data_IF_603312922541
#
_entry.id   IF_603312922541
#
_cell.length_a   1.000
_cell.length_b   1.000
_cell.length_c   1.000
_cell.angle_alpha   90.00
_cell.angle_beta   90.00
_cell.angle_gamma   90.00
#
_symmetry.space_group_name_H-M   'P 1'
#
loop_
_entity.id
_entity.type
_entity.pdbx_description
1 polymer ?
#
# COMPACT_ATOMS: atom_id res chain seq x y z
N UNK A 1 -27.54 31.06 22.03
CA UNK A 1 -25.93 30.40 21.55
C UNK A 1 -25.95 28.95 21.01
N UNK A 2 -27.01 28.14 20.28
CA UNK A 2 -26.41 26.87 20.07
C UNK A 2 -25.44 26.44 19.08
N UNK A 3 -24.62 26.43 20.00
CA UNK A 3 -23.12 25.87 19.84
C UNK A 3 -22.87 24.54 19.47
N UNK A 4 -24.06 23.83 18.39
CA UNK A 4 -23.78 22.67 17.98
C UNK A 4 -22.74 22.33 16.95
N UNK A 5 -21.37 21.79 17.78
CA UNK A 5 -20.61 21.57 16.16
C UNK A 5 -21.61 20.27 15.59
N UNK A 6 -21.67 20.83 14.23
CA UNK A 6 -21.92 20.18 12.86
C UNK A 6 -21.11 19.27 12.86
N UNK A 7 -21.73 17.81 13.52
CA UNK A 7 -20.66 16.50 12.79
C UNK A 7 -20.52 16.35 11.34
N UNK A 8 -21.01 17.48 10.52
CA UNK A 8 -20.22 17.93 9.37
C UNK A 8 -19.69 18.96 9.03
N UNK A 9 -18.33 19.02 9.95
CA UNK A 9 -17.98 20.15 9.35
C UNK A 9 -16.63 19.67 8.71
N UNK A 10 -16.69 20.53 7.42
CA UNK A 10 -15.93 20.18 6.40
C UNK A 10 -14.33 20.16 6.78
N UNK A 11 -13.26 19.63 6.89
CA UNK A 11 -12.14 20.22 7.29
C UNK A 11 -11.43 20.53 5.92
N UNK A 12 -10.49 21.68 6.21
CA UNK A 12 -9.45 22.25 5.16
C UNK A 12 -8.10 21.28 5.79
N UNK A 13 -8.11 20.57 4.24
CA UNK A 13 -6.97 19.49 4.53
C UNK A 13 -5.95 19.91 3.19
N UNK A 14 -4.38 21.04 3.54
CA UNK A 14 -3.35 20.87 2.84
C UNK A 14 -2.83 19.69 1.75
N UNK A 15 -3.05 19.73 0.03
CA UNK A 15 -2.25 18.86 -0.26
C UNK A 15 -1.04 19.55 -0.42
N UNK A 16 0.21 19.00 -0.42
CA UNK A 16 1.54 19.37 -0.91
C UNK A 16 1.45 19.50 -2.19
N UNK A 17 2.24 20.02 -2.86
CA UNK A 17 2.59 20.47 -4.11
C UNK A 17 3.95 19.66 -5.07
N UNK A 18 4.27 19.58 -6.19
CA UNK A 18 5.20 18.41 -6.51
C UNK A 18 4.58 17.16 -6.79
N UNK A 19 3.47 16.75 -6.47
CA UNK A 19 2.51 15.49 -6.45
C UNK A 19 0.72 15.18 -6.37
N UNK A 20 0.93 14.04 -7.38
CA UNK A 20 -0.55 14.18 -7.04
C UNK A 20 -0.67 13.77 -6.24
N UNK A 21 -2.16 13.56 -5.59
CA UNK A 21 -2.58 12.30 -4.25
C UNK A 21 -3.55 12.08 -4.62
N UNK A 22 -3.47 10.84 -4.22
CA UNK A 22 -5.34 10.02 -4.27
C UNK A 22 -6.17 9.85 -3.18
N UNK A 23 -7.34 9.95 -2.97
CA UNK A 23 -8.42 9.55 -1.77
C UNK A 23 -8.07 8.09 -1.47
N UNK A 24 -7.46 8.01 -0.63
CA UNK A 24 -7.81 6.60 -0.34
C UNK A 24 -9.11 5.90 -0.17
N UNK A 25 -10.34 6.37 0.22
CA UNK A 25 -11.64 5.62 0.24
C UNK A 25 -12.00 5.75 -1.44
N UNK A 26 -11.77 6.80 -2.07
CA UNK A 26 -12.62 6.93 -3.29
C UNK A 26 -11.70 6.36 -4.80
N UNK A 27 -10.52 6.92 -4.26
CA UNK A 27 -9.48 6.50 -5.42
C UNK A 27 -9.47 7.69 -6.20
N UNK A 28 -10.19 8.55 -6.05
CA UNK A 28 -10.06 9.66 -7.08
C UNK A 28 -8.51 10.87 -6.66
N UNK A 29 -8.55 11.09 -7.88
CA UNK A 29 -6.65 11.52 -8.01
C UNK A 29 -7.19 13.50 -7.81
N UNK A 30 -6.30 13.71 -6.92
CA UNK A 30 -5.98 14.96 -6.85
C UNK A 30 -4.71 15.73 -6.90
N UNK A 31 -4.80 16.91 -7.31
CA UNK A 31 -3.45 17.94 -7.43
C UNK A 31 -3.11 18.44 -6.36
N UNK A 32 -1.28 18.35 -6.04
CA UNK A 32 -1.11 18.81 -4.93
C UNK A 32 -0.84 20.35 -5.05
N UNK A 33 -0.54 20.89 -3.85
CA UNK A 33 -0.35 22.80 -4.06
C UNK A 33 -1.51 23.15 -3.57
N UNK A 34 -2.51 22.51 -3.11
CA UNK A 34 -4.16 23.33 -2.36
C UNK A 34 -4.36 22.96 -1.57
N UNK A 35 -5.45 23.35 -0.98
CA UNK A 35 -6.44 22.94 -0.14
C UNK A 35 -7.57 22.97 -0.13
N UNK A 36 -7.95 21.52 -0.28
CA UNK A 36 -9.71 21.09 -0.20
C UNK A 36 -9.93 20.60 1.19
N UNK A 37 -11.30 21.63 1.13
CA UNK A 37 -12.32 20.32 1.83
C UNK A 37 -13.00 19.38 2.05
N UNK A 38 -13.08 18.80 2.37
CA UNK A 38 -13.35 17.55 3.09
C UNK A 38 -14.51 17.28 4.27
N UNK A 39 -15.49 16.69 3.67
CA UNK A 39 -16.81 16.04 4.81
C UNK A 39 -16.48 15.08 5.59
N UNK A 40 -16.06 15.27 6.76
CA UNK A 40 -15.38 14.18 7.37
C UNK A 40 -16.86 13.84 8.60
N UNK A 41 -17.16 12.57 8.12
CA UNK A 41 -18.20 11.96 9.50
C UNK A 41 -17.18 11.16 9.75
N UNK A 42 -17.74 11.22 11.67
CA UNK A 42 -17.04 10.30 12.85
C UNK A 42 -16.28 9.49 12.39
N UNK A 43 -16.82 8.05 11.29
CA UNK A 43 -16.28 7.31 10.89
C UNK A 43 -15.51 6.82 9.89
N UNK A 44 -14.62 8.20 9.40
CA UNK A 44 -13.57 8.18 8.46
C UNK A 44 -12.89 9.09 8.61
N UNK A 45 -11.56 8.86 8.73
CA UNK A 45 -10.56 9.66 8.78
C UNK A 45 -9.96 9.64 7.27
N UNK A 46 -9.97 11.18 7.24
CA UNK A 46 -9.00 11.48 5.54
C UNK A 46 -7.56 11.05 5.15
N UNK A 47 -7.34 10.19 4.38
CA UNK A 47 -6.35 9.97 3.77
C UNK A 47 -6.01 9.98 2.60
N UNK A 48 -4.71 10.28 2.12
CA UNK A 48 -4.20 10.81 0.73
C UNK A 48 -3.33 10.06 0.54
N UNK A 49 -2.87 9.17 -0.38
CA UNK A 49 -1.59 8.28 -0.92
C UNK A 49 -1.28 9.13 -1.74
N UNK A 50 0.13 9.30 -1.98
CA UNK A 50 0.95 9.60 -2.82
C UNK A 50 1.00 9.06 -4.06
N UNK A 51 0.62 9.44 -5.68
CA UNK A 51 0.84 9.12 -6.72
C UNK A 51 2.99 8.23 -6.72
N UNK A 52 2.62 7.56 -7.20
CA UNK A 52 3.81 6.55 -7.09
C UNK A 52 3.94 5.98 -5.83
N UNK A 53 3.01 5.26 -5.49
CA UNK A 53 3.45 4.56 -4.06
C UNK A 53 2.66 2.95 -4.62
N UNK A 54 2.91 2.08 -3.67
CA UNK A 54 3.12 0.69 -3.43
C UNK A 54 2.79 0.65 -1.77
N UNK A 55 1.57 -0.08 -1.60
CA UNK A 55 0.93 -0.33 -0.47
C UNK A 55 0.67 -2.16 -0.41
N UNK A 56 1.86 -2.59 0.55
CA UNK A 56 1.64 -3.76 0.70
C UNK A 56 0.22 -4.47 1.48
N UNK A 57 -1.14 -4.97 1.43
CA UNK A 57 -2.11 -4.88 2.50
C UNK A 57 -2.03 -6.52 2.73
N UNK A 58 -1.46 -6.51 3.66
CA UNK A 58 -2.11 -7.96 4.54
C UNK A 58 -3.36 -8.16 4.79
N UNK A 59 -3.11 -9.72 4.89
CA UNK A 59 -4.56 -10.15 5.66
C UNK A 59 -5.17 -9.31 6.84
N UNK A 60 -6.77 -9.29 6.81
CA UNK A 60 -7.12 -9.02 8.30
C UNK A 60 -6.95 -10.06 9.35
N UNK A 61 -6.25 -9.38 10.13
CA UNK A 61 -6.11 -10.07 11.47
C UNK A 61 -5.88 -9.19 12.83
N UNK A 62 -6.10 -10.17 13.80
CA UNK A 62 -6.65 -9.15 15.11
C UNK A 62 -5.24 -8.67 15.97
N UNK A 63 -3.99 -9.09 15.33
CA UNK A 63 -2.63 -8.96 15.90
C UNK A 63 -1.89 -9.41 14.48
N UNK A 64 -0.51 -8.58 14.44
CA UNK A 64 0.22 -8.63 13.35
C UNK A 64 0.90 -10.02 13.18
N UNK A 65 0.91 -10.98 14.18
CA UNK A 65 1.68 -12.58 14.10
C UNK A 65 0.32 -13.63 14.01
N UNK A 66 -0.97 -12.80 13.79
CA UNK A 66 -2.07 -13.78 13.81
C UNK A 66 -2.70 -14.55 12.29
N UNK A 67 -1.88 -14.04 11.20
CA UNK A 67 -2.22 -14.61 10.24
C UNK A 67 -0.94 -14.89 9.83
N UNK A 68 0.04 -15.60 8.92
CA UNK A 68 1.32 -15.99 7.42
C UNK A 68 0.60 -15.04 6.81
N UNK A 69 1.94 -14.13 6.39
CA UNK A 69 1.57 -13.06 4.82
C UNK A 69 2.01 -13.52 3.77
N UNK A 70 1.37 -14.87 3.62
CA UNK A 70 1.67 -15.61 2.59
C UNK A 70 0.86 -14.76 0.97
N UNK A 71 -0.59 -14.10 1.45
CA UNK A 71 -1.26 -13.84 0.63
C UNK A 71 -0.74 -12.18 0.85
N UNK A 72 -0.06 -11.71 0.31
CA UNK A 72 0.11 -9.84 0.07
C UNK A 72 -1.36 -9.28 -0.92
N UNK A 73 -1.78 -8.37 -1.21
CA UNK A 73 -2.30 -7.46 -1.79
C UNK A 73 -1.33 -5.97 -2.40
N UNK A 74 -0.85 -6.02 -3.41
CA UNK A 74 0.17 -4.68 -3.61
C UNK A 74 -0.56 -3.67 -4.71
N UNK A 75 -0.90 -2.98 -3.36
CA UNK A 75 -1.56 -1.79 -4.27
C UNK A 75 -1.17 -0.56 -4.73
N UNK A 76 -1.05 -0.31 -5.92
CA UNK A 76 -0.50 0.65 -6.59
C UNK A 76 -0.93 1.72 -6.93
N UNK A 77 -0.76 2.88 -6.59
CA UNK A 77 -0.80 4.46 -6.49
C UNK A 77 -0.60 5.06 -8.07
N UNK A 78 -1.15 4.94 -9.07
CA UNK A 78 -0.24 5.21 -10.47
C UNK A 78 -0.54 6.68 -10.43
N UNK A 79 0.47 7.32 -11.77
CA UNK A 79 0.79 8.76 -11.28
C UNK A 79 1.91 9.47 -11.74
N UNK A 80 3.10 8.24 -11.04
CA UNK A 80 4.58 8.50 -10.79
C UNK A 80 5.63 7.22 -10.72
N UNK A 81 6.65 6.55 -11.15
CA UNK A 81 7.56 6.00 -10.04
C UNK A 81 7.37 5.24 -9.20
N UNK A 82 6.95 4.35 -8.49
CA UNK A 82 7.39 3.81 -6.96
C UNK A 82 8.37 2.89 -6.80
N UNK A 83 9.28 3.20 -5.62
CA UNK A 83 9.77 1.71 -4.98
C UNK A 83 9.13 1.56 -3.77
N UNK A 84 9.33 -0.09 -3.34
CA UNK A 84 9.20 -0.38 -2.11
C UNK A 84 10.51 -1.51 -1.91
N UNK A 85 10.57 -1.36 -0.23
CA UNK A 85 11.55 -2.26 0.08
C UNK A 85 10.43 -3.16 1.13
N UNK A 86 9.91 -4.29 1.12
CA UNK A 86 9.38 -5.28 1.95
C UNK A 86 10.24 -5.62 2.88
N UNK A 87 10.41 -5.36 3.92
CA UNK A 87 11.33 -5.98 4.91
C UNK A 87 10.74 -7.01 6.09
N UNK A 88 10.88 -7.81 6.58
CA UNK A 88 11.07 -9.60 7.71
C UNK A 88 12.29 -9.97 8.10
N UNK A 89 11.25 -10.43 9.39
CA UNK A 89 12.05 -11.09 10.19
C UNK A 89 12.01 -11.45 10.99
N UNK A 90 12.28 -12.16 12.25
CA UNK A 90 11.69 -13.02 13.31
C UNK A 90 10.62 -12.28 14.06
N UNK A 91 10.28 -10.85 14.15
CA UNK A 91 9.49 -10.47 15.41
C UNK A 91 9.94 -9.60 16.37
N UNK A 92 9.93 -10.69 17.38
CA UNK A 92 10.30 -10.67 18.63
C UNK A 92 11.75 -10.67 19.50
N UNK A 93 12.52 -10.39 18.32
CA UNK A 93 14.11 -10.86 18.99
C UNK A 93 14.84 -9.26 18.29
N UNK A 94 16.14 -9.44 18.75
CA UNK A 94 17.13 -8.73 18.25
C UNK A 94 18.09 -9.20 17.07
N UNK A 95 17.52 -10.42 16.80
CA UNK A 95 18.47 -11.41 15.53
C UNK A 95 18.43 -10.64 14.50
N UNK A 96 17.97 -9.80 13.93
CA UNK A 96 17.92 -8.59 12.61
C UNK A 96 19.37 -7.87 12.32
N UNK A 97 19.77 -7.37 13.97
CA UNK A 97 21.03 -6.99 13.78
C UNK A 97 22.10 -7.57 13.52
N UNK A 98 22.12 -9.20 13.69
CA UNK A 98 22.89 -9.87 13.47
C UNK A 98 22.53 -10.71 11.59
N UNK A 99 21.88 -9.80 11.06
CA UNK A 99 21.15 -10.15 9.52
C UNK A 99 20.71 -11.23 9.60
N UNK A 100 19.31 -11.39 10.16
CA UNK A 100 18.31 -12.41 10.50
C UNK A 100 17.35 -12.01 9.89
N UNK A 101 17.07 -11.13 8.78
CA UNK A 101 16.01 -10.66 8.03
C UNK A 101 16.54 -11.03 6.01
N UNK A 102 14.84 -10.24 5.90
CA UNK A 102 15.18 -10.54 4.30
C UNK A 102 14.02 -8.89 3.76
N UNK A 103 14.64 -8.88 2.76
CA UNK A 103 14.35 -7.96 1.93
C UNK A 103 13.59 -8.21 0.84
N UNK A 104 13.01 -7.56 0.01
CA UNK A 104 12.52 -8.32 -1.60
C UNK A 104 12.23 -6.28 -1.92
N UNK A 105 12.99 -5.81 -3.07
CA UNK A 105 12.80 -4.89 -3.49
C UNK A 105 11.49 -4.97 -4.65
N UNK A 106 10.66 -3.90 -4.33
CA UNK A 106 9.64 -3.49 -5.83
C UNK A 106 10.13 -2.11 -6.37
N UNK A 107 9.68 -2.05 -7.37
CA UNK A 107 10.38 -1.19 -8.51
C UNK A 107 8.83 -1.10 -9.57
N UNK A 108 7.68 0.03 -9.48
CA UNK A 108 6.90 0.33 -10.36
C UNK A 108 7.44 1.80 -11.53
N UNK A 109 7.23 0.68 -12.46
CA UNK A 109 7.43 1.98 -13.69
C UNK A 109 6.01 2.42 -14.13
N UNK A 110 5.47 3.83 -14.06
CA UNK A 110 4.45 4.34 -14.51
C UNK A 110 3.52 3.94 -15.73
N UNK A 111 4.98 4.60 -16.49
CA UNK A 111 4.77 4.98 -17.95
C UNK A 111 5.28 3.26 -18.90
N UNK A 112 5.38 2.17 -18.41
CA UNK A 112 5.48 1.00 -18.88
C UNK A 112 4.59 0.46 -18.32
N UNK A 113 4.01 0.88 -17.52
CA UNK A 113 2.66 -0.02 -16.71
C UNK A 113 3.44 -1.54 -16.21
N UNK A 114 4.88 -1.74 -15.41
CA UNK A 114 5.85 -2.55 -14.86
C UNK A 114 5.78 -2.45 -13.76
N UNK A 115 5.73 -3.68 -13.00
CA UNK A 115 5.79 -3.94 -11.68
C UNK A 115 7.31 -4.76 -11.93
N UNK A 116 8.14 -4.74 -11.12
CA UNK A 116 9.43 -5.44 -11.22
C UNK A 116 9.08 -5.95 -9.45
N UNK A 117 9.79 -7.40 -9.33
CA UNK A 117 9.54 -7.79 -8.16
C UNK A 117 11.16 -8.28 -7.82
N UNK A 118 11.90 -7.97 -7.33
CA UNK A 118 13.63 -8.38 -7.46
C UNK A 118 13.74 -9.64 -6.49
N UNK A 119 14.50 -10.29 -6.46
CA UNK A 119 15.37 -11.72 -5.77
C UNK A 119 15.25 -11.06 -4.31
N UNK A 120 14.64 -11.90 -3.51
CA UNK A 120 14.90 -11.77 -1.96
C UNK A 120 16.21 -11.84 -1.83
N UNK A 121 16.39 -11.09 -0.62
CA UNK A 121 17.72 -10.89 0.21
C UNK A 121 18.15 -11.24 1.30
N UNK A 122 18.90 -11.88 1.88
CA UNK A 122 18.92 -12.29 3.00
C UNK A 122 18.15 -13.37 3.61
N UNK A 123 18.28 -14.06 4.68
CA UNK A 123 16.98 -15.23 5.02
C UNK A 123 17.06 -15.18 6.70
N UNK A 124 16.59 -15.75 7.49
CA UNK A 124 15.55 -16.00 8.95
C UNK A 124 15.50 -17.06 9.28
N UNK A 125 15.60 -17.58 10.55
CA UNK A 125 14.42 -18.90 11.04
C UNK A 125 12.96 -18.54 10.85
N UNK A 126 12.40 -19.61 9.75
CA UNK A 126 10.86 -19.42 9.69
C UNK A 126 10.15 -18.50 8.55
N UNK A 127 10.99 -17.80 7.74
CA UNK A 127 10.44 -17.15 7.05
C UNK A 127 10.44 -17.77 5.93
N UNK A 128 8.77 -17.03 5.00
CA UNK A 128 8.58 -17.66 4.08
C UNK A 128 8.67 -17.89 2.77
N UNK A 129 9.14 -18.79 2.49
CA UNK A 129 9.61 -19.37 1.05
C UNK A 129 9.13 -19.02 -0.37
N UNK A 130 7.71 -19.33 -0.20
CA UNK A 130 6.29 -19.05 -1.36
C UNK A 130 5.54 -18.12 -0.61
N UNK A 131 5.62 -17.12 -1.31
CA UNK A 131 4.10 -15.86 -1.01
C UNK A 131 3.37 -15.80 -2.31
N UNK A 132 2.01 -15.28 -2.70
CA UNK A 132 1.29 -15.36 -3.70
C UNK A 132 1.10 -13.39 -2.91
N UNK A 133 1.53 -13.07 -4.89
CA UNK A 133 0.86 -11.61 -4.70
C UNK A 133 -0.24 -10.91 -5.40
N UNK A 134 -0.96 -10.58 -4.75
CA UNK A 134 -2.13 -10.06 -5.85
C UNK A 134 -2.14 -8.10 -6.36
N UNK A 135 -2.01 -7.99 -7.28
CA UNK A 135 -1.56 -7.03 -7.81
C UNK A 135 -3.14 -6.03 -8.06
N UNK A 136 -3.29 -4.59 -8.27
CA UNK A 136 -4.35 -4.18 -7.74
C UNK A 136 -3.46 -2.51 -8.23
N UNK A 137 -3.95 -1.75 -9.76
CA UNK A 137 -3.74 -0.91 -9.85
C UNK A 137 -5.31 0.04 -9.31
N UNK A 138 -5.21 1.32 -8.51
CA UNK A 138 -5.97 1.79 -7.46
C UNK A 138 -6.61 2.88 -8.61
N UNK A 139 -7.83 2.27 -8.88
CA UNK A 139 -8.40 3.40 -9.70
C UNK A 139 -9.54 4.05 -8.93
N UNK A 140 -10.58 4.94 -9.32
CA UNK A 140 -12.07 5.36 -8.86
C UNK A 140 -12.52 4.01 -8.78
N UNK A 141 -13.19 3.54 -7.69
CA UNK A 141 -14.14 2.60 -7.03
C UNK A 141 -13.79 1.06 -6.88
N UNK A 142 -11.78 1.01 -7.21
CA UNK A 142 -11.17 -0.22 -7.85
C UNK A 142 -9.92 -0.02 -6.34
N UNK A 143 -9.69 -0.73 -5.51
CA UNK A 143 -8.97 -0.90 -4.79
C UNK A 143 -8.87 -0.17 -3.75
N UNK A 144 -9.85 0.60 -3.50
CA UNK A 144 -9.50 1.50 -2.64
C UNK A 144 -10.31 1.30 -1.26
N UNK A 145 -10.18 1.93 -0.18
CA UNK A 145 -10.80 1.90 1.00
C UNK A 145 -10.08 0.47 1.86
N UNK A 146 -10.57 0.37 3.08
CA UNK A 146 -10.00 -0.07 4.05
C UNK A 146 -10.14 -2.04 3.51
N UNK A 147 -11.16 -2.08 2.90
CA UNK A 147 -11.86 -3.67 2.65
C UNK A 147 -10.82 -4.86 1.69
N UNK A 148 -10.95 -5.84 2.11
CA UNK A 148 -10.33 -6.78 1.17
C UNK A 148 -10.59 -6.57 -0.15
N UNK A 149 -9.71 -6.53 -1.54
CA UNK A 149 -9.66 -6.71 -2.23
C UNK A 149 -10.54 -8.02 -3.03
N UNK A 150 -11.40 -8.06 -3.87
CA UNK A 150 -12.00 -9.48 -4.16
C UNK A 150 -11.76 -10.01 -5.88
N UNK A 151 -11.36 -8.58 -6.48
CA UNK A 151 -10.72 -8.76 -7.90
C UNK A 151 -9.42 -7.91 -7.93
N UNK A 152 -8.45 -9.09 -9.02
CA UNK A 152 -6.97 -8.23 -8.81
C UNK A 152 -6.65 -8.02 -10.26
N UNK A 153 -6.16 -6.78 -10.49
CA UNK A 153 -5.54 -6.64 -11.85
C UNK A 153 -4.80 -8.15 -12.28
N UNK A 154 -3.37 -8.56 -11.20
CA UNK A 154 -2.61 -9.82 -11.75
C UNK A 154 -2.39 -10.41 -10.32
N UNK A 155 -2.03 -12.01 -10.73
CA UNK A 155 -1.45 -12.58 -9.12
C UNK A 155 -0.50 -13.60 -9.54
N UNK A 156 0.73 -13.38 -8.71
CA UNK A 156 2.16 -14.13 -9.04
C UNK A 156 2.17 -15.01 -7.61
N UNK A 157 2.70 -15.86 -8.12
CA UNK A 157 3.65 -16.87 -6.86
C UNK A 157 4.83 -16.67 -7.05
N UNK A 158 5.18 -16.11 -5.77
CA UNK A 158 6.51 -15.24 -5.66
C UNK A 158 7.42 -16.43 -4.66
N UNK A 159 8.81 -16.85 -5.25
CA UNK A 159 9.73 -17.77 -4.91
C UNK A 159 11.12 -17.40 -4.37
N UNK A 160 11.00 -16.17 -4.50
CA UNK A 160 12.49 -15.38 -3.88
C UNK A 160 13.06 -14.93 -5.23
N UNK A 161 12.51 -15.61 -6.32
CA UNK A 161 13.31 -15.09 -7.61
C UNK A 161 12.40 -13.73 -8.33
N UNK A 162 13.13 -13.19 -9.38
CA UNK A 162 12.80 -11.54 -9.81
C UNK A 162 11.64 -12.39 -10.61
N UNK A 163 10.71 -11.36 -10.94
CA UNK A 163 9.60 -11.27 -11.81
C UNK A 163 9.06 -10.33 -12.10
N UNK A 164 9.14 -9.92 -13.20
CA UNK A 164 8.51 -8.84 -14.14
C UNK A 164 6.65 -9.15 -14.65
N UNK A 165 6.27 -7.83 -14.28
CA UNK A 165 4.89 -7.61 -14.80
C UNK A 165 4.11 -7.20 -15.50
N UNK A 166 4.11 -6.86 -16.45
CA UNK A 166 3.09 -5.95 -17.29
C UNK A 166 1.72 -6.32 -17.14
N UNK A 167 1.15 -4.74 -16.88
CA UNK A 167 -0.11 -4.16 -16.18
C UNK A 167 -0.81 -3.07 -17.23
#
# INVERSE_FOLDING_TARGET
>A
NDNTLSLHDALPIYLPAGAQWIDFWTGKSLKGGQTIQREVPIDIMPVYVRAGSILPWGPAAQYSTGKKWDNLTLRIYPGADAELTLYEDEFDNYNYEKGAYTTIAMKWNDKDRTLTINDRQGNYKGMLKNRKFNIIIVEPGKGCGDGDATTFDQSVSYRGKRVDLKL
#
